data_IF_156394733320
#
_entry.id   IF_156394733320
#
_cell.length_a   1.000
_cell.length_b   1.000
_cell.length_c   1.000
_cell.angle_alpha   90.00
_cell.angle_beta   90.00
_cell.angle_gamma   90.00
#
_symmetry.space_group_name_H-M   'P 1'
#
loop_
_entity.id
_entity.type
_entity.pdbx_description
1 polymer ?
#
# COMPACT_ATOMS: atom_id res chain seq x y z
N UNK A 1 -9.46 13.31 1.96
CA UNK A 1 -10.30 11.73 2.15
C UNK A 1 -10.04 10.38 1.35
N UNK A 2 -9.93 9.64 2.08
CA UNK A 2 -10.05 8.55 1.77
C UNK A 2 -11.04 7.78 0.30
N UNK A 3 -10.06 7.64 -0.66
CA UNK A 3 -10.76 6.73 -2.02
C UNK A 3 -11.79 5.37 -1.08
N UNK A 4 -12.79 5.41 -1.67
CA UNK A 4 -13.92 4.20 -1.05
C UNK A 4 -12.84 2.49 -1.28
N UNK A 5 -12.25 2.51 -2.53
CA UNK A 5 -11.12 1.23 -2.29
C UNK A 5 -10.48 1.24 -1.18
N UNK A 6 -9.93 2.25 -0.69
CA UNK A 6 -8.59 2.25 0.24
C UNK A 6 -9.53 2.11 1.63
N UNK A 7 -10.73 2.33 1.63
CA UNK A 7 -11.52 2.26 3.33
C UNK A 7 -11.62 0.69 3.41
N UNK A 8 -12.24 0.22 1.69
CA UNK A 8 -13.00 -1.34 1.62
C UNK A 8 -11.48 -2.38 2.28
N UNK A 9 -10.15 -1.71 1.62
CA UNK A 9 -8.88 -2.61 1.92
C UNK A 9 -8.79 -2.37 3.02
N UNK A 10 -8.84 -1.19 4.20
CA UNK A 10 -8.73 -1.35 5.35
C UNK A 10 -9.58 -2.28 6.61
N UNK A 11 -10.75 -2.51 6.01
CA UNK A 11 -11.92 -2.96 6.52
C UNK A 11 -11.54 -4.25 6.45
N UNK A 12 -11.35 -4.83 5.33
CA UNK A 12 -10.65 -6.28 5.42
C UNK A 12 -9.75 -6.61 5.17
N UNK A 13 -8.97 -5.96 5.54
CA UNK A 13 -7.28 -6.39 6.52
C UNK A 13 -6.65 -6.57 4.93
N UNK A 14 -7.22 -6.93 4.14
CA UNK A 14 -6.93 -7.48 2.71
C UNK A 14 -7.77 -6.93 1.46
N UNK A 15 -6.27 -7.01 0.30
CA UNK A 15 -7.48 -7.06 -1.07
C UNK A 15 -6.52 -7.41 -2.23
N UNK A 16 -6.69 -8.30 -3.12
CA UNK A 16 -6.21 -8.42 -4.60
C UNK A 16 -6.13 -7.18 -5.47
N UNK A 17 -4.77 -7.53 -5.88
CA UNK A 17 -4.39 -6.44 -7.01
C UNK A 17 -4.08 -6.41 -8.22
N UNK A 18 -4.34 -6.61 -9.53
CA UNK A 18 -2.87 -6.53 -10.49
C UNK A 18 -2.17 -5.99 -10.33
N UNK A 19 -1.01 -6.25 -10.33
CA UNK A 19 -0.03 -5.87 -10.75
C UNK A 19 0.56 -6.35 -12.08
N UNK A 20 1.73 -5.39 -12.91
CA UNK A 20 2.47 -5.95 -13.71
C UNK A 20 4.01 -6.17 -13.08
N UNK A 21 3.95 -7.57 -13.56
CA UNK A 21 5.66 -8.38 -13.79
C UNK A 21 6.39 -8.68 -14.56
N UNK A 22 6.71 -8.53 -15.35
CA UNK A 22 8.08 -8.86 -16.09
C UNK A 22 7.00 -8.94 -17.67
N UNK A 23 6.07 -7.84 -17.72
CA UNK A 23 5.61 -7.99 -18.52
C UNK A 23 4.16 -8.94 -18.62
N UNK A 24 3.95 -9.29 -17.10
CA UNK A 24 2.57 -10.18 -17.34
C UNK A 24 1.30 -9.93 -15.89
N UNK A 25 0.25 -9.33 -16.54
CA UNK A 25 -0.62 -8.79 -15.06
C UNK A 25 -0.95 -10.14 -14.57
N UNK A 26 -0.77 -10.70 -13.09
CA UNK A 26 -1.40 -11.04 -12.27
C UNK A 26 -1.59 -10.47 -11.10
N UNK A 27 -2.54 -11.50 -10.22
CA UNK A 27 -3.04 -11.19 -8.77
C UNK A 27 -2.14 -11.34 -8.13
N UNK A 28 -1.80 -10.12 -7.15
CA UNK A 28 -1.04 -10.55 -5.95
C UNK A 28 -1.96 -9.78 -4.81
N UNK A 29 -1.99 -10.94 -3.86
CA UNK A 29 -2.71 -10.17 -2.58
C UNK A 29 -1.54 -9.22 -1.84
N UNK A 30 -2.32 -8.37 -1.37
CA UNK A 30 -1.81 -7.27 -0.61
C UNK A 30 -3.04 -7.27 0.61
N UNK A 31 -1.99 -7.36 2.23
CA UNK A 31 -2.82 -7.46 3.41
C UNK A 31 -2.48 -6.03 3.59
N UNK A 32 -3.43 -5.74 5.27
CA UNK A 32 -3.32 -4.32 5.34
C UNK A 32 -2.19 -4.71 6.86
N UNK A 33 -0.95 -3.96 7.04
CA UNK A 33 0.10 -3.99 8.38
C UNK A 33 -0.02 -3.26 8.83
N UNK A 34 -0.24 -2.60 10.02
CA UNK A 34 0.05 -1.72 10.83
C UNK A 34 2.03 -1.27 10.78
N UNK A 35 2.28 -0.35 10.82
CA UNK A 35 3.93 -0.54 11.37
C UNK A 35 4.00 0.77 12.03
N UNK A 36 5.00 0.85 13.19
CA UNK A 36 4.96 1.45 14.22
C UNK A 36 6.10 2.52 13.55
N UNK A 37 5.71 4.50 13.77
CA UNK A 37 6.33 5.13 13.71
C UNK A 37 6.36 5.71 15.33
N UNK A 38 7.27 7.27 15.23
CA UNK A 38 7.64 7.65 16.40
C UNK A 38 6.38 8.78 16.94
N UNK A 39 5.37 8.66 15.96
CA UNK A 39 4.10 9.56 16.08
C UNK A 39 2.83 8.45 16.24
N UNK A 40 3.34 7.11 16.20
CA UNK A 40 2.25 6.48 16.63
C UNK A 40 2.36 5.28 15.09
N UNK A 41 1.32 4.40 15.20
CA UNK A 41 1.30 3.10 14.21
C UNK A 41 0.09 3.63 12.73
N UNK A 42 1.36 3.16 11.68
CA UNK A 42 0.35 3.86 10.29
C UNK A 42 -0.19 2.05 9.08
N UNK A 43 -1.31 2.67 8.70
CA UNK A 43 -1.15 1.44 7.97
C UNK A 43 -0.91 1.52 6.73
N UNK A 44 -0.08 -0.07 5.66
CA UNK A 44 0.13 -0.16 4.98
C UNK A 44 -0.09 -1.32 4.45
N UNK A 45 -0.65 -1.22 2.55
CA UNK A 45 -0.84 -2.23 1.86
C UNK A 45 0.84 -2.95 1.77
N UNK A 46 0.50 -4.18 2.23
CA UNK A 46 2.07 -5.06 2.40
C UNK A 46 1.47 -6.26 1.38
N UNK A 47 2.78 -6.82 0.51
CA UNK A 47 2.77 -7.93 -0.15
C UNK A 47 4.31 -8.88 0.25
N UNK A 48 4.17 -9.80 0.24
CA UNK A 48 5.16 -10.96 0.66
C UNK A 48 6.11 -11.27 -0.30
N UNK A 49 6.03 -10.10 -1.77
CA UNK A 49 7.07 -10.55 -2.70
C UNK A 49 7.38 -8.99 -2.99
N UNK A 50 8.22 -9.08 -4.16
CA UNK A 50 8.84 -8.30 -4.71
C UNK A 50 7.81 -7.77 -5.87
N UNK A 51 7.90 -6.31 -5.74
CA UNK A 51 7.06 -5.82 -6.85
C UNK A 51 7.50 -4.67 -7.58
N UNK A 52 7.49 -4.11 -8.91
CA UNK A 52 8.25 -3.13 -9.45
C UNK A 52 7.94 -1.86 -8.93
N UNK A 53 8.68 -0.90 -8.57
CA UNK A 53 8.81 0.29 -7.82
C UNK A 53 7.61 1.62 -8.65
N UNK A 54 8.18 1.54 -9.85
CA UNK A 54 6.31 1.48 -10.62
C UNK A 54 5.18 1.36 -10.12
N UNK A 55 5.12 0.15 -9.94
CA UNK A 55 3.56 -0.32 -9.70
C UNK A 55 3.32 -0.14 -8.13
N UNK A 56 4.32 0.14 -7.16
CA UNK A 56 3.89 0.29 -5.61
C UNK A 56 3.38 2.02 -5.97
N UNK A 57 4.53 2.58 -6.77
CA UNK A 57 3.87 4.10 -7.00
C UNK A 57 2.18 4.32 -7.23
N UNK A 58 2.11 3.46 -8.64
CA UNK A 58 1.03 3.99 -8.85
C UNK A 58 -0.16 3.30 -7.90
N UNK A 59 0.15 2.07 -7.01
CA UNK A 59 -0.74 1.53 -6.20
C UNK A 59 -0.96 2.44 -4.90
N UNK A 60 0.24 3.21 -4.84
CA UNK A 60 0.11 4.15 -3.37
C UNK A 60 -0.58 5.36 -3.94
N UNK A 61 -0.55 5.62 -4.85
CA UNK A 61 -1.48 7.02 -6.08
C UNK A 61 -2.62 6.54 -5.69
N UNK A 62 -3.09 5.12 -6.37
CA UNK A 62 -4.67 4.81 -6.14
C UNK A 62 -5.19 4.45 -5.44
N UNK A 63 -4.68 3.92 -4.27
CA UNK A 63 -5.56 3.81 -2.94
C UNK A 63 -4.89 4.67 -2.03
N UNK A 64 -4.47 6.03 -2.09
CA UNK A 64 -4.17 6.85 -1.91
C UNK A 64 -3.44 7.12 -0.12
N UNK A 65 -2.69 5.53 -0.30
CA UNK A 65 -2.14 5.08 1.65
C UNK A 65 -0.95 4.58 1.02
N UNK A 66 -0.12 4.42 1.90
CA UNK A 66 1.03 3.58 2.26
C UNK A 66 1.41 2.34 1.50
N UNK A 67 2.24 1.76 0.55
CA UNK A 67 2.59 0.48 -0.23
C UNK A 67 3.85 0.09 -0.03
N UNK A 68 4.07 -1.64 0.57
CA UNK A 68 4.84 -1.90 1.18
C UNK A 68 5.36 -3.74 0.17
N UNK A 69 6.52 -3.67 -0.01
CA UNK A 69 6.84 -4.90 -0.58
C UNK A 69 8.05 -5.18 -0.20
N UNK A 70 8.60 -6.50 -0.73
CA UNK A 70 10.37 -6.86 -0.04
C UNK A 70 11.53 -5.80 -0.36
N UNK A 71 11.13 -5.19 -2.05
CA UNK A 71 11.96 -4.48 -1.93
C UNK A 71 11.90 -2.60 -2.06
N UNK A 72 10.69 -2.08 -0.46
CA UNK A 72 10.45 -1.07 0.16
C UNK A 72 9.08 -1.04 0.51
N UNK A 73 9.36 0.54 0.69
CA UNK A 73 7.76 0.73 1.13
C UNK A 73 7.86 2.15 0.11
N UNK A 74 6.67 2.42 -0.38
CA UNK A 74 6.06 3.86 -1.24
C UNK A 74 4.84 4.33 -0.48
N UNK A 75 5.59 6.00 -0.69
CA UNK A 75 4.24 6.67 0.08
C UNK A 75 3.58 7.78 -1.46
N UNK A 76 2.39 8.08 -1.05
CA UNK A 76 1.53 8.52 -2.13
C UNK A 76 2.52 9.89 -2.02
N UNK A 77 2.56 10.55 -3.46
CA UNK A 77 3.40 11.53 -3.47
C UNK A 77 2.54 12.91 -2.20
N UNK A 78 4.24 13.34 -2.38
CA UNK A 78 3.56 14.78 -0.73
C UNK A 78 3.55 14.16 0.04
N UNK A 79 3.51 12.79 0.49
CA UNK A 79 2.54 12.14 2.13
C UNK A 79 4.30 11.42 2.52
N UNK A 80 3.79 11.59 3.80
CA UNK A 80 4.98 10.73 4.79
C UNK A 80 4.14 9.98 5.81
N UNK A 81 5.17 8.94 6.99
CA UNK A 81 4.30 8.36 7.52
C UNK A 81 3.55 9.12 8.51
N UNK A 82 3.84 10.24 8.66
CA UNK A 82 2.99 11.41 9.51
C UNK A 82 1.37 11.81 9.09
N UNK A 83 1.19 11.61 7.40
CA UNK A 83 -0.04 11.79 7.31
C UNK A 83 -0.80 10.45 7.46
N UNK A 84 -0.47 9.28 7.97
CA UNK A 84 -1.15 8.41 7.81
C UNK A 84 -0.97 7.90 9.37
N UNK A 85 -0.24 8.56 10.58
CA UNK A 85 -0.40 7.96 11.87
C UNK A 85 -2.05 7.94 12.46
N UNK A 86 -2.05 7.09 12.94
CA UNK A 86 -3.47 6.48 14.08
C UNK A 86 -4.93 6.47 12.22
N UNK A 87 -4.60 6.29 11.87
CA UNK A 87 -5.53 5.61 10.32
C UNK A 87 -5.61 4.52 10.46
#
# INVERSE_FOLDING_TARGET
MLPKIARDALKLGKVDIRVMRSGTLQFQEFVVKRIPSPIGEYPVLFADKFVDMSELLRLSEEYQIPVSAKNGTVFPRGKTSKDFAGL
#
